data_IF_588477133601
#
_entry.id   IF_588477133601
#
_cell.length_a   1.000
_cell.length_b   1.000
_cell.length_c   1.000
_cell.angle_alpha   90.00
_cell.angle_beta   90.00
_cell.angle_gamma   90.00
#
_symmetry.space_group_name_H-M   'P 1'
#
loop_
_entity.id
_entity.type
_entity.pdbx_description
1 polymer ?
#
# COMPACT_ATOMS: atom_id res chain seq x y z
N UNK A 1 18.51 13.86 21.14
CA UNK A 1 18.46 12.57 20.61
C UNK A 1 17.29 11.75 20.25
N UNK A 2 15.95 12.06 21.54
CA UNK A 2 14.72 11.32 21.83
C UNK A 2 14.32 11.36 19.80
N UNK A 3 14.30 12.52 18.93
CA UNK A 3 13.81 12.69 18.03
C UNK A 3 13.87 10.90 16.82
N UNK A 4 15.41 10.99 16.89
CA UNK A 4 15.90 9.91 16.36
C UNK A 4 15.26 8.47 16.77
N UNK A 5 15.21 8.11 17.75
CA UNK A 5 14.54 7.08 18.17
C UNK A 5 12.99 6.60 17.85
N UNK A 6 11.99 8.07 17.96
CA UNK A 6 11.12 7.96 17.61
C UNK A 6 10.88 7.77 15.97
N UNK A 7 11.68 8.34 15.25
CA UNK A 7 11.91 7.88 13.71
C UNK A 7 11.83 6.71 13.13
N UNK A 8 13.02 6.13 14.16
CA UNK A 8 13.32 4.53 13.77
C UNK A 8 12.10 3.63 14.06
N UNK A 9 11.48 4.02 15.34
CA UNK A 9 10.47 2.85 15.55
C UNK A 9 9.15 3.42 14.87
N UNK A 10 8.88 3.97 14.42
CA UNK A 10 7.84 4.49 13.85
C UNK A 10 7.86 4.17 12.17
N UNK A 11 9.67 3.81 11.82
CA UNK A 11 9.75 3.31 10.29
C UNK A 11 9.72 1.84 10.79
N UNK A 12 9.92 1.37 11.83
CA UNK A 12 10.07 -0.27 12.20
C UNK A 12 9.03 -0.25 12.38
N UNK A 13 7.46 0.19 12.82
CA UNK A 13 6.01 -0.01 12.50
C UNK A 13 5.91 -0.20 11.35
N UNK A 14 5.62 0.73 10.30
CA UNK A 14 5.67 0.95 9.10
C UNK A 14 5.99 -0.11 8.24
N UNK A 15 7.63 -0.39 8.64
CA UNK A 15 7.76 -1.89 7.88
C UNK A 15 6.84 -2.94 8.36
N UNK A 16 6.35 -3.40 9.46
CA UNK A 16 5.72 -4.55 9.78
C UNK A 16 4.75 -4.26 9.02
N UNK A 17 3.68 -2.96 9.47
CA UNK A 17 2.40 -3.10 8.52
C UNK A 17 2.92 -2.78 7.14
N UNK A 18 3.51 -2.83 6.25
CA UNK A 18 3.70 -3.47 5.46
C UNK A 18 4.06 -4.71 4.88
N UNK A 19 4.43 -5.19 5.66
CA UNK A 19 4.93 -6.57 5.35
C UNK A 19 3.92 -7.58 5.76
N UNK A 20 3.19 -7.41 6.91
CA UNK A 20 1.80 -7.80 7.04
C UNK A 20 1.13 -7.72 5.91
N UNK A 21 0.80 -6.54 5.48
CA UNK A 21 -0.09 -6.20 4.51
C UNK A 21 0.43 -7.19 3.37
N UNK A 22 1.46 -7.09 2.77
CA UNK A 22 2.08 -7.79 2.01
C UNK A 22 1.84 -9.31 2.21
N UNK A 23 1.67 -9.41 2.80
CA UNK A 23 1.37 -11.03 3.20
C UNK A 23 0.08 -11.58 3.54
N UNK A 24 -0.77 -10.78 4.51
CA UNK A 24 -1.99 -10.84 3.93
C UNK A 24 -2.56 -10.78 2.66
N UNK A 25 -2.40 -9.94 1.85
CA UNK A 25 -2.61 -9.47 0.45
C UNK A 25 -2.51 -11.37 -0.70
N UNK A 26 -0.75 -12.14 -0.36
CA UNK A 26 -0.08 -13.16 -0.80
C UNK A 26 -1.12 -13.86 -0.29
N UNK A 27 -1.54 -14.23 0.65
CA UNK A 27 -2.84 -14.91 1.05
C UNK A 27 -3.81 -14.93 0.61
N UNK A 28 -4.59 -13.88 0.60
CA UNK A 28 -5.97 -13.48 0.03
C UNK A 28 -5.65 -14.29 -1.75
N UNK A 29 -4.45 -13.73 -2.39
CA UNK A 29 -4.38 -14.08 -3.57
C UNK A 29 -4.19 -15.42 -3.99
N UNK A 30 -3.44 -16.40 -3.26
CA UNK A 30 -3.09 -18.03 -3.24
C UNK A 30 -3.96 -18.39 -3.11
N UNK A 31 -5.32 -18.02 -1.71
CA UNK A 31 -6.69 -18.96 -1.58
C UNK A 31 -7.59 -18.61 -2.88
N UNK A 32 -7.95 -17.49 -3.76
CA UNK A 32 -8.25 -17.77 -5.19
C UNK A 32 -8.00 -19.09 -6.39
N UNK A 33 -6.74 -18.94 -6.21
CA UNK A 33 -6.35 -20.02 -7.65
C UNK A 33 -6.04 -21.56 -6.83
N UNK A 34 -6.75 -21.56 -5.88
CA UNK A 34 -7.01 -22.91 -5.19
C UNK A 34 -8.29 -23.69 -5.62
N UNK A 35 -9.12 -22.61 -5.90
CA UNK A 35 -10.93 -22.79 -6.31
C UNK A 35 -10.97 -24.25 -7.43
N UNK A 36 -11.62 -24.83 -7.46
CA UNK A 36 -11.84 -26.10 -7.92
C UNK A 36 -12.32 -25.72 -9.15
N UNK A 37 -12.82 -24.53 -9.87
CA UNK A 37 -13.34 -23.85 -11.26
C UNK A 37 -12.44 -23.72 -12.18
N UNK A 38 -10.78 -23.67 -11.83
CA UNK A 38 -10.28 -23.16 -12.83
C UNK A 38 -9.07 -24.16 -13.05
N UNK A 39 -9.49 -25.54 -13.30
CA UNK A 39 -8.56 -26.73 -13.38
C UNK A 39 -8.30 -26.56 -15.59
N UNK A 40 -7.19 -25.67 -15.55
CA UNK A 40 -6.24 -25.56 -16.57
C UNK A 40 -5.12 -24.76 -16.69
N UNK A 41 -4.06 -24.89 -16.37
CA UNK A 41 -2.74 -23.94 -16.50
C UNK A 41 -2.36 -23.80 -15.00
N UNK A 42 -1.55 -24.98 -14.24
CA UNK A 42 -0.88 -24.78 -13.14
C UNK A 42 0.24 -23.46 -13.34
N UNK A 43 -0.29 -22.02 -12.91
CA UNK A 43 0.37 -21.02 -13.11
C UNK A 43 1.17 -21.06 -11.63
N UNK A 44 2.32 -20.89 -12.55
CA UNK A 44 3.65 -21.29 -11.63
C UNK A 44 3.54 -19.69 -10.47
N UNK A 45 2.34 -19.45 -9.29
CA UNK A 45 2.49 -18.28 -8.97
C UNK A 45 3.21 -18.83 -7.62
N UNK A 46 3.85 -20.05 -7.28
CA UNK A 46 3.62 -20.57 -6.05
C UNK A 46 4.85 -20.14 -5.58
N UNK A 47 6.01 -20.24 -6.19
CA UNK A 47 7.41 -19.78 -6.10
C UNK A 47 8.32 -18.47 -6.72
N UNK A 48 7.77 -17.72 -7.37
CA UNK A 48 8.45 -16.30 -7.59
C UNK A 48 8.22 -15.38 -6.65
N UNK A 49 6.81 -15.80 -5.22
CA UNK A 49 6.22 -14.94 -4.28
C UNK A 49 7.91 -15.28 -3.90
N UNK A 50 9.13 -14.40 -4.07
CA UNK A 50 10.41 -14.30 -3.23
C UNK A 50 10.44 -14.08 -1.91
N UNK A 51 10.96 -14.13 -0.67
CA UNK A 51 11.06 -14.29 0.97
C UNK A 51 11.01 -12.87 0.54
N UNK A 52 12.05 -11.94 -0.60
CA UNK A 52 12.18 -10.93 -0.94
C UNK A 52 11.35 -9.51 -1.07
N UNK A 53 9.75 -10.47 -1.20
CA UNK A 53 8.74 -9.50 -1.79
C UNK A 53 7.94 -8.86 -0.78
N UNK A 54 7.78 -9.26 0.43
CA UNK A 54 7.71 -8.72 2.05
C UNK A 54 8.23 -7.50 2.10
N UNK A 55 9.77 -8.39 2.04
CA UNK A 55 10.65 -7.07 2.40
C UNK A 55 10.75 -5.61 1.59
N UNK A 56 10.69 -5.73 0.13
CA UNK A 56 10.78 -4.88 -0.63
C UNK A 56 9.70 -3.52 -0.31
N UNK A 57 8.61 -4.62 -0.12
CA UNK A 57 7.06 -3.58 0.07
C UNK A 57 6.98 -3.33 1.34
N UNK A 58 7.51 -3.86 2.62
CA UNK A 58 7.69 -3.55 3.87
C UNK A 58 9.04 -2.11 3.78
N UNK A 59 10.08 -2.08 2.97
CA UNK A 59 10.27 -0.85 2.96
C UNK A 59 10.02 0.28 2.16
N UNK A 60 9.28 0.00 1.02
CA UNK A 60 8.64 1.02 0.32
C UNK A 60 7.45 1.18 1.19
N UNK A 61 6.92 0.81 2.05
CA UNK A 61 5.71 0.98 3.18
C UNK A 61 6.44 2.07 4.10
N UNK A 62 7.34 1.57 4.70
CA UNK A 62 8.46 2.58 5.81
C UNK A 62 8.55 3.73 4.80
N UNK A 63 9.35 4.03 3.76
CA UNK A 63 9.85 4.99 3.12
C UNK A 63 8.66 6.06 2.98
N UNK A 64 7.50 5.23 2.05
CA UNK A 64 6.16 5.95 1.91
C UNK A 64 5.13 7.01 3.20
N UNK A 65 5.93 6.11 4.28
CA UNK A 65 5.35 6.34 5.68
C UNK A 65 5.66 7.72 6.26
N UNK A 66 6.96 7.03 6.08
CA UNK A 66 8.03 8.74 6.85
C UNK A 66 8.17 9.57 5.76
N UNK A 67 7.74 9.88 4.71
CA UNK A 67 8.36 10.54 3.84
C UNK A 67 7.00 11.78 3.52
N UNK A 68 6.17 11.52 3.91
CA UNK A 68 4.82 12.17 4.03
C UNK A 68 4.46 12.97 4.93
N UNK A 69 4.67 12.52 6.41
CA UNK A 69 5.13 14.09 7.47
C UNK A 69 6.10 15.11 7.10
N UNK A 70 7.26 14.20 6.54
CA UNK A 70 8.85 15.11 5.75
C UNK A 70 8.03 16.14 4.94
N UNK A 71 7.23 16.10 4.27
CA UNK A 71 6.84 16.59 3.11
C UNK A 71 5.89 17.42 3.55
N UNK A 72 4.72 17.31 4.39
CA UNK A 72 3.91 17.96 4.63
C UNK A 72 4.57 18.63 5.85
N UNK A 73 5.53 18.48 6.62
CA UNK A 73 6.30 19.46 7.13
C UNK A 73 6.67 20.89 6.58
N UNK A 74 7.39 19.93 5.10
CA UNK A 74 8.04 21.12 4.62
C UNK A 74 7.22 21.95 3.78
N UNK A 75 5.85 21.59 3.67
CA UNK A 75 5.13 22.67 2.40
C UNK A 75 3.88 23.16 3.36
N UNK A 76 3.83 23.15 4.92
CA UNK A 76 2.64 23.75 5.73
C UNK A 76 2.84 23.80 6.82
N UNK A 77 3.09 24.96 7.38
CA UNK A 77 3.31 25.46 9.12
C UNK A 77 1.28 25.47 9.93
N UNK A 78 1.21 24.28 9.41
CA UNK A 78 -0.18 23.46 10.15
C UNK A 78 0.35 21.86 10.27
N UNK A 79 -0.60 22.57 12.04
CA UNK A 79 -0.07 21.21 12.92
C UNK A 79 -0.63 20.19 12.41
N UNK A 80 -0.07 19.49 12.44
CA UNK A 80 -0.59 17.76 12.12
C UNK A 80 -1.89 16.65 13.10
N UNK A 81 -3.17 17.38 12.67
CA UNK A 81 -3.67 17.68 13.32
C UNK A 81 -3.97 15.68 13.52
N UNK A 82 -4.36 14.96 15.18
CA UNK A 82 -4.43 13.61 15.46
C UNK A 82 -5.93 12.91 14.91
N UNK A 83 -5.56 12.20 14.17
CA UNK A 83 -7.15 11.81 13.33
C UNK A 83 -7.92 10.46 14.39
N UNK A 84 -8.96 10.26 14.93
CA UNK A 84 -9.35 9.15 15.23
C UNK A 84 -8.68 7.88 14.47
N UNK A 85 -8.35 6.66 15.52
CA UNK A 85 -7.98 5.37 15.17
C UNK A 85 -9.04 4.36 13.79
N UNK A 86 -10.13 5.38 14.43
CA UNK A 86 -11.20 4.48 13.11
C UNK A 86 -11.27 4.86 12.25
N UNK A 87 -11.10 6.63 12.03
CA UNK A 87 -10.58 6.75 10.82
C UNK A 87 -9.51 5.97 9.65
N UNK A 88 -8.56 5.66 10.58
CA UNK A 88 -7.55 4.89 9.51
C UNK A 88 -7.56 3.61 9.41
N UNK A 89 -8.38 3.06 10.48
CA UNK A 89 -8.97 1.44 10.16
C UNK A 89 -9.76 1.40 9.18
N UNK A 90 -10.89 1.77 9.15
CA UNK A 90 -12.03 2.30 7.86
C UNK A 90 -11.03 2.63 6.50
N UNK A 91 -10.17 3.04 6.60
CA UNK A 91 -8.80 3.38 5.25
C UNK A 91 -8.63 1.80 5.08
N UNK A 92 -7.71 0.98 5.66
CA UNK A 92 -7.54 -0.42 5.98
C UNK A 92 -8.26 -1.12 5.29
N UNK A 93 -9.55 -1.24 6.32
CA UNK A 93 -10.48 -2.28 5.54
C UNK A 93 -10.84 -2.00 4.03
N UNK A 94 -11.15 -0.35 4.08
CA UNK A 94 -10.99 -0.24 2.37
C UNK A 94 -10.65 -1.06 1.58
N UNK A 95 -8.85 -0.98 2.00
CA UNK A 95 -7.32 -1.00 1.27
C UNK A 95 -7.92 -2.75 0.95
N UNK A 96 -8.09 -3.28 2.22
CA UNK A 96 -8.41 -4.98 2.49
C UNK A 96 -9.10 -5.59 1.60
N UNK A 97 -10.56 -4.67 1.55
CA UNK A 97 -11.40 -5.08 0.49
C UNK A 97 -11.28 -4.71 -0.88
N UNK A 98 -11.03 -3.71 -1.49
CA UNK A 98 -10.62 -3.57 -2.63
C UNK A 98 -9.81 -4.78 -3.50
N UNK A 99 -8.68 -4.98 -2.82
CA UNK A 99 -8.04 -6.20 -3.00
C UNK A 99 -8.60 -7.28 -3.15
N UNK A 100 -9.50 -7.73 -2.00
CA UNK A 100 -10.41 -8.83 -2.11
C UNK A 100 -11.65 -9.15 -3.64
N UNK A 101 -11.78 -7.72 -3.49
CA UNK A 101 -12.52 -7.05 -4.95
C UNK A 101 -11.74 -7.56 -5.75
N UNK A 102 -10.55 -7.41 -6.44
CA UNK A 102 -9.50 -7.58 -7.33
C UNK A 102 -9.44 -9.21 -7.78
N UNK A 103 -9.40 -10.07 -6.59
CA UNK A 103 -9.56 -11.34 -5.91
C UNK A 103 -10.30 -12.33 -6.35
N UNK A 104 -11.76 -11.75 -6.39
CA UNK A 104 -13.13 -12.40 -6.15
C UNK A 104 -13.77 -12.35 -7.17
N UNK A 105 -13.97 -11.14 -7.42
CA UNK A 105 -14.90 -10.51 -8.98
C UNK A 105 -14.67 -11.06 -10.11
N UNK A 106 -15.12 -11.54 -10.47
CA UNK A 106 -14.34 -12.28 -12.34
C UNK A 106 -15.29 -11.32 -13.12
N UNK A 107 -14.47 -10.27 -13.30
CA UNK A 107 -14.74 -9.17 -14.79
C UNK A 107 -14.42 -9.94 -16.23
N UNK A 108 -15.83 -9.48 -16.95
CA UNK A 108 -15.33 -10.30 -18.50
C UNK A 108 -13.93 -9.14 -18.98
N UNK A 109 -13.60 -7.80 -18.92
CA UNK A 109 -12.77 -7.53 -19.26
C UNK A 109 -11.79 -7.15 -18.23
N UNK A 110 -10.54 -6.80 -19.37
CA UNK A 110 -9.35 -6.20 -18.03
C UNK A 110 -9.78 -5.05 -18.05
N UNK A 111 -10.39 -4.19 -19.15
CA UNK A 111 -10.46 -2.57 -19.06
C UNK A 111 -11.28 -2.27 -18.02
N UNK A 112 -12.50 -3.42 -17.69
CA UNK A 112 -13.64 -2.77 -16.53
C UNK A 112 -13.40 -3.22 -14.97
N UNK A 113 -12.20 -4.22 -15.20
CA UNK A 113 -11.21 -4.07 -14.01
C UNK A 113 -10.80 -2.90 -13.56
N UNK A 114 -9.71 -2.53 -14.02
CA UNK A 114 -8.92 -1.50 -14.35
C UNK A 114 -9.69 -0.16 -13.78
N UNK A 115 -10.97 0.41 -14.74
CA UNK A 115 -11.16 1.32 -14.34
C UNK A 115 -12.12 1.50 -13.14
N UNK A 116 -13.17 0.19 -12.80
CA UNK A 116 -13.90 -0.16 -11.64
C UNK A 116 -12.80 -0.19 -10.33
N UNK A 117 -11.84 -0.51 -10.31
CA UNK A 117 -10.51 -0.18 -9.56
C UNK A 117 -10.29 1.19 -9.38
N UNK A 118 -9.86 2.14 -10.42
CA UNK A 118 -9.55 3.12 -10.59
C UNK A 118 -10.33 4.53 -9.60
N UNK A 119 -11.67 3.84 -10.15
CA UNK A 119 -13.27 4.66 -9.53
C UNK A 119 -12.80 4.43 -8.24
N UNK A 120 -12.53 3.13 -7.55
CA UNK A 120 -13.31 3.10 -5.98
C UNK A 120 -11.79 3.50 -5.47
N UNK A 121 -10.47 3.38 -6.00
CA UNK A 121 -9.02 3.80 -5.06
C UNK A 121 -8.87 5.70 -5.56
N UNK A 122 -9.12 6.25 -6.59
CA UNK A 122 -9.70 7.36 -6.27
C UNK A 122 -11.14 8.24 -5.45
N UNK A 123 -11.44 7.20 -5.16
CA UNK A 123 -12.91 7.63 -4.31
C UNK A 123 -12.66 7.20 -3.06
N UNK A 124 -11.75 6.37 -2.89
CA UNK A 124 -11.19 6.12 -1.41
C UNK A 124 -10.36 7.81 -1.15
N UNK A 125 -9.04 8.23 -1.59
CA UNK A 125 -8.44 9.06 -1.89
C UNK A 125 -8.96 10.20 -1.14
N UNK A 126 -10.61 10.45 -2.50
CA UNK A 126 -11.38 11.45 -1.96
C UNK A 126 -11.98 11.69 -0.46
N UNK A 127 -12.30 10.24 -0.05
CA UNK A 127 -13.00 10.34 1.09
C UNK A 127 -12.38 10.23 2.21
N UNK A 128 -11.21 9.56 2.58
CA UNK A 128 -10.00 9.76 3.59
C UNK A 128 -8.94 10.58 3.80
N UNK A 129 -8.17 10.76 2.61
CA UNK A 129 -7.03 11.61 2.54
C UNK A 129 -7.25 13.11 2.08
N UNK A 130 -8.02 13.66 0.81
CA UNK A 130 -7.77 14.52 0.12
C UNK A 130 -7.11 15.70 -0.18
N UNK A 131 -6.13 15.24 0.19
CA UNK A 131 -4.60 15.77 0.27
C UNK A 131 -4.06 15.54 -1.26
N UNK A 132 -3.24 16.87 -1.38
CA UNK A 132 -2.29 16.57 -2.92
C UNK A 132 -0.94 15.60 -3.09
N UNK A 133 -0.59 15.95 -1.55
CA UNK A 133 0.84 15.26 -1.08
C UNK A 133 0.71 13.74 -1.35
N UNK A 134 -0.65 13.45 -0.49
CA UNK A 134 -1.19 12.02 -0.63
C UNK A 134 -1.28 11.04 -1.98
N UNK A 135 -1.89 11.84 -2.35
CA UNK A 135 -2.13 11.35 -4.21
C UNK A 135 -1.44 11.68 -4.78
N UNK A 136 -0.52 12.47 -4.85
CA UNK A 136 1.04 12.20 -5.44
C UNK A 136 2.14 11.02 -5.04
N UNK A 137 2.02 10.99 -3.88
CA UNK A 137 2.94 9.95 -2.99
C UNK A 137 2.23 8.61 -3.94
N UNK A 138 0.95 8.21 -3.57
CA UNK A 138 0.21 7.21 -4.25
C UNK A 138 0.59 6.90 -5.76
N UNK A 139 0.75 7.89 -6.43
CA UNK A 139 0.39 7.82 -7.72
C UNK A 139 2.24 7.69 -8.24
N UNK A 140 3.36 7.70 -7.77
CA UNK A 140 4.65 7.73 -7.14
C UNK A 140 4.91 6.18 -7.33
N UNK A 141 4.62 5.81 -6.61
CA UNK A 141 4.49 4.93 -5.66
C UNK A 141 3.95 3.36 -6.94
N UNK A 142 2.54 3.87 -7.33
CA UNK A 142 2.51 2.82 -8.21
C UNK A 142 3.04 2.66 -9.44
N UNK A 143 3.46 4.37 -10.27
CA UNK A 143 4.40 4.19 -11.27
C UNK A 143 5.62 3.46 -11.06
N UNK A 144 6.47 3.52 -9.52
CA UNK A 144 7.50 2.99 -9.48
C UNK A 144 7.50 1.20 -9.33
N UNK A 145 6.26 0.79 -8.75
CA UNK A 145 6.06 -0.66 -8.81
C UNK A 145 5.32 -1.37 -10.15
N UNK A 146 4.81 -0.30 -10.93
CA UNK A 146 4.76 -0.97 -12.45
C UNK A 146 6.05 -1.16 -13.07
N UNK A 147 7.15 -0.28 -12.80
CA UNK A 147 8.28 -0.07 -13.48
C UNK A 147 9.09 -1.29 -12.63
N UNK A 148 9.16 -1.50 -11.64
CA UNK A 148 9.52 -2.43 -11.02
C UNK A 148 9.63 -4.02 -11.44
N UNK A 149 7.96 -3.97 -11.54
CA UNK A 149 7.33 -5.18 -12.24
C UNK A 149 7.72 -5.46 -13.57
N UNK A 150 7.93 -4.31 -14.24
CA UNK A 150 8.47 -4.05 -15.83
C UNK A 150 9.68 -4.74 -16.23
N UNK A 151 10.78 -4.07 -15.10
CA UNK A 151 12.12 -4.13 -15.45
C UNK A 151 12.54 -6.08 -14.39
N UNK A 152 11.77 -6.35 -13.95
CA UNK A 152 11.86 -8.14 -13.36
C UNK A 152 11.22 -8.56 -14.09
N UNK A 153 9.77 -8.34 -15.24
CA UNK A 153 9.93 -9.57 -16.38
C UNK A 153 10.65 -9.19 -17.29
N UNK A 154 11.44 -8.04 -17.39
CA UNK A 154 12.45 -7.88 -19.17
C UNK A 154 13.62 -8.34 -18.49
N UNK A 155 14.57 -8.78 -17.29
CA UNK A 155 15.42 -9.16 -16.97
C UNK A 155 15.35 -10.83 -16.48
N UNK A 156 13.83 -11.32 -17.33
CA UNK A 156 13.39 -12.87 -16.85
C UNK A 156 13.51 -13.45 -15.35
N UNK A 157 13.80 -12.69 -14.64
CA UNK A 157 13.19 -12.64 -13.18
C UNK A 157 12.11 -13.29 -12.55
N UNK A 158 11.23 -12.86 -13.34
CA UNK A 158 9.86 -13.63 -12.97
C UNK A 158 9.22 -13.87 -14.56
N UNK A 159 8.96 -15.18 -14.61
CA UNK A 159 8.13 -15.69 -15.48
C UNK A 159 6.89 -15.43 -15.93
N UNK A 160 5.95 -14.54 -16.22
CA UNK A 160 4.76 -14.63 -16.72
C UNK A 160 4.41 -14.65 -18.14
N UNK A 161 3.21 -15.45 -18.22
CA UNK A 161 2.50 -15.50 -19.54
C UNK A 161 1.69 -14.26 -19.75
N UNK A 162 1.92 -14.16 -21.02
CA UNK A 162 1.56 -12.38 -22.05
C UNK A 162 0.37 -12.29 -20.89
N UNK A 163 -1.01 -13.12 -21.04
CA UNK A 163 -2.12 -13.12 -20.53
C UNK A 163 -2.20 -12.38 -18.84
N UNK A 164 -1.14 -13.28 -18.36
CA UNK A 164 -1.20 -12.81 -16.99
C UNK A 164 -0.55 -11.45 -16.41
N UNK A 165 0.59 -11.28 -17.45
CA UNK A 165 1.39 -9.89 -17.36
C UNK A 165 -0.07 -8.81 -17.73
N UNK A 166 -0.85 -9.25 -18.58
CA UNK A 166 -1.87 -8.04 -18.71
C UNK A 166 -2.62 -7.72 -18.20
N UNK A 167 -3.18 -9.24 -16.99
CA UNK A 167 -3.81 -8.99 -16.03
C UNK A 167 -3.25 -8.32 -14.60
N UNK A 168 -2.38 -8.83 -14.24
CA UNK A 168 -1.28 -8.11 -13.38
C UNK A 168 -1.05 -6.49 -13.70
N UNK A 169 -0.72 -6.18 -14.51
CA UNK A 169 -0.89 -4.55 -14.85
C UNK A 169 -2.12 -3.91 -15.06
N UNK A 170 -3.47 -4.46 -14.74
CA UNK A 170 -4.57 -3.88 -14.92
C UNK A 170 -4.91 -3.61 -13.20
N UNK A 171 -5.02 -4.42 -12.48
CA UNK A 171 -5.13 -4.14 -10.74
C UNK A 171 -3.97 -3.38 -10.24
N UNK A 172 -2.29 -3.80 -10.07
CA UNK A 172 -1.49 -3.57 -9.74
C UNK A 172 -1.28 -2.13 -9.52
N UNK A 173 -1.28 -1.22 -10.53
CA UNK A 173 -1.22 0.20 -10.48
C UNK A 173 -2.18 0.61 -9.51
N UNK A 174 -3.76 0.21 -8.88
CA UNK A 174 -5.23 0.73 -8.46
C UNK A 174 -4.33 0.30 -6.78
N UNK A 175 -4.21 -1.22 -6.72
CA UNK A 175 -3.45 -1.34 -5.71
C UNK A 175 -2.37 -1.09 -4.85
N UNK A 176 -1.32 -0.63 -5.21
CA UNK A 176 -0.37 -0.17 -4.89
C UNK A 176 -0.03 1.39 -4.25
N UNK A 177 -1.66 2.25 -5.21
CA UNK A 177 -1.63 3.46 -5.02
C UNK A 177 -2.41 3.64 -3.69
N UNK A 178 -3.32 2.54 -3.92
CA UNK A 178 -4.60 2.81 -2.06
C UNK A 178 -3.90 1.94 -1.03
N UNK A 179 -2.80 1.06 -1.34
CA UNK A 179 -1.96 1.07 -0.25
C UNK A 179 -1.34 2.05 0.24
N UNK A 180 -0.27 2.63 -0.93
CA UNK A 180 0.38 3.76 -0.73
C UNK A 180 -0.30 5.11 0.30
N UNK A 181 -1.59 5.59 -0.12
CA UNK A 181 -2.35 6.34 0.77
C UNK A 181 -2.59 6.03 2.00
N UNK A 182 -2.81 4.04 2.12
CA UNK A 182 -3.42 4.03 3.63
C UNK A 182 -1.92 4.30 4.47
N UNK A 183 -0.94 3.56 3.97
CA UNK A 183 0.34 3.62 4.53
C UNK A 183 0.70 5.23 5.08
N UNK A 184 0.63 6.13 4.07
CA UNK A 184 0.50 7.66 4.43
C UNK A 184 -0.12 8.16 5.37
N UNK A 185 -1.56 7.62 5.25
CA UNK A 185 -2.57 8.35 6.59
C UNK A 185 -2.08 7.07 7.69
N UNK A 186 -1.58 6.07 7.87
CA UNK A 186 -0.72 5.60 9.19
C UNK A 186 0.42 6.31 9.49
N UNK A 187 1.41 6.67 8.15
CA UNK A 187 2.44 6.95 9.18
C UNK A 187 1.90 8.59 9.65
N UNK A 188 1.20 9.55 8.83
CA UNK A 188 0.80 10.96 9.50
C UNK A 188 0.01 10.72 11.25
N UNK A 189 -0.56 9.75 10.91
CA UNK A 189 -1.06 9.09 12.54
C UNK A 189 0.06 9.35 13.31
N UNK A 190 1.07 8.23 13.19
CA UNK A 190 2.33 7.87 13.72
C UNK A 190 3.03 8.62 14.67
N UNK A 191 3.18 9.90 13.34
CA UNK A 191 3.83 11.14 13.60
C UNK A 191 2.59 12.49 14.73
N UNK A 192 1.27 12.09 14.61
CA UNK A 192 1.29 13.29 15.22
C UNK A 192 1.29 12.57 16.23
N UNK A 193 0.82 11.56 17.02
CA UNK A 193 0.90 11.04 18.72
C UNK A 193 2.18 11.23 19.19
N UNK A 194 3.52 10.80 18.19
CA UNK A 194 4.98 11.19 19.15
C UNK A 194 4.96 12.35 18.91
N UNK A 195 4.13 13.71 18.51
CA UNK A 195 4.33 15.08 18.42
C UNK A 195 3.23 15.09 20.61
N UNK A 196 2.07 14.81 20.34
CA UNK A 196 1.00 14.77 21.62
C UNK A 196 1.91 13.95 22.51
N UNK A 197 2.39 13.07 22.63
CA UNK A 197 2.97 12.67 23.56
C UNK A 197 4.61 13.33 23.55
N UNK A 198 5.02 13.85 23.09
CA UNK A 198 6.51 14.81 23.43
C UNK A 198 5.98 16.12 24.33
N UNK A 199 4.65 16.29 24.28
CA UNK A 199 3.88 17.84 24.56
C UNK A 199 3.81 17.66 25.78
N UNK A 200 2.89 16.19 26.02
CA UNK A 200 2.39 15.81 27.15
C UNK A 200 3.79 15.61 28.52
N UNK A 201 4.54 15.09 27.91
CA UNK A 201 6.05 14.96 28.72
C UNK A 201 6.56 16.34 29.17
N UNK A 202 6.86 17.55 28.26
CA UNK A 202 7.08 19.03 29.13
C UNK A 202 6.25 19.57 29.73
N UNK A 203 4.96 19.60 30.00
CA UNK A 203 4.09 20.24 31.08
C UNK A 203 3.67 19.37 32.21
N UNK A 204 4.56 18.04 32.53
CA UNK A 204 4.48 17.41 33.83
C UNK A 204 6.13 17.35 34.16
N UNK A 205 7.41 18.00 33.58
CA UNK A 205 8.01 18.79 34.23
C UNK A 205 8.16 20.14 34.87
#
# INVERSE_FOLDING_TARGET
MRSASQLVYRGLILFLIGTLFTFVLNVLQTQRHSSPFHHHEKSQYSFCTKWWLPLICGLGSALVGLIYPCLKYKCSDQEMRCQDWSHVLRCVAMFVGINEACTKVDFPSNLQLCLSLAVISVGMWWYFDRTSIGFGIGIVAAVLATLATQILVYHKICIYSEREFSYVKSWLPCVVFSGGITVAIIGKQLAANDFSDSDNKSHAE
#
